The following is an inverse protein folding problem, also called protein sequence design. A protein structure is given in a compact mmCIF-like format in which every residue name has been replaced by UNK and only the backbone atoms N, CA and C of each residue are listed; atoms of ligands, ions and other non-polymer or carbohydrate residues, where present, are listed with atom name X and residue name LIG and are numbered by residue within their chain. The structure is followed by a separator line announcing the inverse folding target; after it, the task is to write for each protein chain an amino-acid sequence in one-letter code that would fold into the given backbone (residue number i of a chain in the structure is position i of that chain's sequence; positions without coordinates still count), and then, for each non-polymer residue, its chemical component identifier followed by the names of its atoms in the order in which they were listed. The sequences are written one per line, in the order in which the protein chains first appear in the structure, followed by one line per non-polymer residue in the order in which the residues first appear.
data_IF_226339077663
#
_entry.id   IF_226339077663
#
_cell.length_a   1.000
_cell.length_b   1.000
_cell.length_c   1.000
_cell.angle_alpha   90.00
_cell.angle_beta   90.00
_cell.angle_gamma   90.00
#
_symmetry.space_group_name_H-M   'P 1'
#
loop_
_entity.id
_entity.type
_entity.pdbx_description
1 polymer ?
#
# COMPACT_ATOMS: atom_id res chain seq x y z
N UNK A 1 -12.55 -39.02 -26.43
CA UNK A 1 -12.42 -39.68 -25.04
C UNK A 1 -11.51 -39.02 -23.86
N UNK A 2 -12.71 -38.19 -22.96
CA UNK A 2 -12.09 -37.21 -21.91
C UNK A 2 -11.32 -38.26 -20.69
N UNK A 3 -9.79 -37.94 -21.10
CA UNK A 3 -9.17 -38.21 -19.98
C UNK A 3 -9.40 -37.94 -18.78
N UNK A 4 -10.05 -37.99 -17.78
CA UNK A 4 -10.38 -38.15 -16.69
C UNK A 4 -9.00 -38.76 -15.63
N UNK A 5 -7.51 -38.28 -15.30
CA UNK A 5 -7.01 -39.07 -15.08
C UNK A 5 -6.59 -38.59 -13.42
N UNK A 6 -7.21 -39.94 -12.37
CA UNK A 6 -7.34 -39.95 -11.13
C UNK A 6 -6.36 -39.43 -10.08
N UNK A 7 -6.10 -38.44 -9.38
CA UNK A 7 -6.04 -38.67 -8.01
C UNK A 7 -4.27 -39.21 -7.62
N UNK A 8 -3.75 -38.88 -7.84
CA UNK A 8 -2.06 -39.17 -7.48
C UNK A 8 -0.70 -39.10 -8.51
N UNK A 9 -0.98 -38.40 -9.59
CA UNK A 9 -0.19 -38.37 -10.70
C UNK A 9 -0.40 -36.96 -11.07
N UNK A 10 -1.12 -35.90 -11.34
CA UNK A 10 -1.80 -34.83 -11.64
C UNK A 10 -1.36 -33.84 -10.71
N UNK A 11 -0.77 -33.78 -9.46
CA UNK A 11 -0.35 -33.02 -8.92
C UNK A 11 1.18 -32.62 -9.03
N UNK A 12 2.05 -33.33 -9.22
CA UNK A 12 3.54 -33.26 -9.67
C UNK A 12 3.93 -32.56 -11.11
N UNK A 13 2.77 -32.70 -12.03
CA UNK A 13 3.29 -31.72 -13.32
C UNK A 13 2.30 -30.35 -12.82
N UNK A 14 1.32 -29.86 -12.28
CA UNK A 14 0.80 -29.18 -11.95
C UNK A 14 1.82 -27.78 -11.64
N UNK A 15 2.91 -28.43 -10.75
CA UNK A 15 3.85 -27.72 -9.77
C UNK A 15 4.95 -26.95 -10.91
N UNK A 16 5.44 -27.53 -11.93
CA UNK A 16 5.80 -26.89 -12.90
C UNK A 16 5.03 -25.90 -14.01
N UNK A 17 3.93 -26.02 -13.85
CA UNK A 17 2.72 -25.41 -14.22
C UNK A 17 3.23 -23.43 -14.39
N UNK A 18 3.37 -22.79 -15.62
CA UNK A 18 3.44 -21.32 -15.73
C UNK A 18 2.27 -20.77 -15.70
N UNK A 19 2.10 -19.40 -15.49
CA UNK A 19 0.71 -18.60 -15.64
C UNK A 19 0.32 -18.45 -17.02
N UNK A 20 -0.81 -19.04 -17.17
CA UNK A 20 -1.56 -19.24 -18.55
C UNK A 20 -1.40 -21.06 -18.87
N UNK A 21 -0.41 -21.98 -18.12
CA UNK A 21 -0.97 -23.17 -18.17
C UNK A 21 -2.17 -23.43 -17.99
N UNK A 22 -2.71 -24.70 -18.86
CA UNK A 22 -4.26 -25.34 -17.89
C UNK A 22 -4.20 -25.72 -16.82
N UNK A 23 -2.91 -26.11 -15.61
CA UNK A 23 -2.93 -26.59 -14.67
C UNK A 23 -2.52 -25.67 -13.89
N UNK A 24 -2.19 -24.19 -13.77
CA UNK A 24 -2.07 -23.04 -13.25
C UNK A 24 -3.05 -22.77 -12.29
N UNK A 25 -4.47 -23.01 -12.25
CA UNK A 25 -5.47 -22.58 -11.52
C UNK A 25 -5.59 -23.89 -10.54
N UNK A 26 -5.18 -24.91 -10.93
CA UNK A 26 -5.05 -25.77 -9.83
C UNK A 26 -3.72 -26.00 -8.86
N UNK A 27 -2.25 -25.48 -9.31
CA UNK A 27 -1.30 -24.98 -8.47
C UNK A 27 -1.90 -23.71 -7.84
N UNK A 28 -2.38 -22.55 -7.83
CA UNK A 28 -2.65 -21.52 -7.08
C UNK A 28 -3.82 -21.94 -5.98
N UNK A 29 -4.87 -22.85 -6.37
CA UNK A 29 -5.74 -22.74 -5.18
C UNK A 29 -4.89 -23.91 -4.22
N UNK A 30 -4.62 -24.71 -5.13
CA UNK A 30 -3.61 -26.15 -4.31
C UNK A 30 -2.74 -24.96 -2.76
N UNK A 31 -2.01 -24.35 -3.38
CA UNK A 31 -1.28 -23.35 -2.58
C UNK A 31 -1.57 -22.57 -1.38
N UNK A 32 -2.98 -21.56 -2.25
CA UNK A 32 -3.84 -20.67 -1.15
C UNK A 32 -4.78 -22.00 0.06
N UNK A 33 -5.04 -23.04 -0.40
CA UNK A 33 -5.52 -24.01 0.83
C UNK A 33 -4.43 -24.61 2.02
N UNK A 34 -2.81 -24.87 1.32
CA UNK A 34 -2.06 -24.83 2.16
C UNK A 34 -1.87 -23.77 3.29
N UNK A 35 -2.29 -22.67 2.32
CA UNK A 35 -1.56 -21.70 3.40
C UNK A 35 -3.07 -21.14 4.61
N UNK A 36 -4.11 -21.68 4.20
CA UNK A 36 -5.44 -21.61 4.98
C UNK A 36 -4.96 -22.15 6.14
N UNK A 37 -4.75 -23.82 6.27
CA UNK A 37 -4.57 -25.07 6.83
C UNK A 37 -3.32 -24.45 7.76
N UNK A 38 -2.54 -23.77 7.22
CA UNK A 38 -1.34 -23.45 8.23
C UNK A 38 -1.32 -22.50 9.46
N UNK A 39 -1.58 -23.04 10.64
CA UNK A 39 -1.81 -21.95 11.81
C UNK A 39 -0.79 -21.38 12.47
N UNK A 40 0.36 -21.75 12.45
CA UNK A 40 1.58 -20.75 12.97
C UNK A 40 1.97 -19.83 12.01
N UNK A 41 2.06 -18.33 12.70
CA UNK A 41 2.83 -16.82 12.10
C UNK A 41 3.98 -17.37 11.24
N UNK A 42 4.89 -18.30 12.17
CA UNK A 42 6.17 -18.44 11.49
C UNK A 42 6.24 -19.38 10.09
N UNK A 43 4.97 -20.31 10.34
CA UNK A 43 5.21 -21.55 9.01
C UNK A 43 4.38 -20.92 8.16
N UNK A 44 3.58 -20.11 8.18
CA UNK A 44 2.81 -19.00 7.28
C UNK A 44 3.46 -18.23 6.44
N UNK A 45 4.55 -17.54 7.36
CA UNK A 45 5.50 -16.78 6.67
C UNK A 45 6.17 -17.38 5.62
N UNK A 46 6.82 -18.57 6.24
CA UNK A 46 7.82 -19.28 5.06
C UNK A 46 7.40 -19.90 3.75
N UNK A 47 5.73 -20.27 4.45
CA UNK A 47 5.35 -20.37 2.95
C UNK A 47 4.63 -19.85 2.12
N UNK A 48 4.38 -18.32 2.61
CA UNK A 48 4.59 -17.10 1.68
C UNK A 48 5.50 -16.74 0.70
N UNK A 49 6.98 -16.69 1.75
CA UNK A 49 8.42 -16.86 1.24
C UNK A 49 8.34 -17.60 0.04
N UNK A 50 8.21 -18.95 0.48
CA UNK A 50 8.70 -20.27 -0.75
C UNK A 50 7.41 -19.79 -1.88
N UNK A 51 6.36 -19.42 -1.93
CA UNK A 51 5.49 -18.72 -3.16
C UNK A 51 5.90 -17.43 -3.66
N UNK A 52 6.76 -16.73 -2.78
CA UNK A 52 6.88 -15.88 -3.12
C UNK A 52 8.27 -15.71 -4.49
N UNK A 53 9.07 -17.06 -4.00
CA UNK A 53 10.12 -17.31 -4.94
C UNK A 53 9.79 -18.22 -5.86
N UNK A 54 8.69 -19.51 -5.77
CA UNK A 54 8.40 -19.46 -7.28
C UNK A 54 7.44 -18.37 -7.67
N UNK A 55 7.03 -17.67 -7.35
CA UNK A 55 6.63 -16.19 -8.50
C UNK A 55 7.47 -15.70 -9.27
N UNK A 56 8.52 -15.60 -8.66
CA UNK A 56 9.73 -15.16 -9.17
C UNK A 56 10.04 -16.20 -10.13
N UNK A 57 10.54 -17.09 -9.79
CA UNK A 57 10.80 -17.85 -11.00
C UNK A 57 10.12 -18.47 -12.09
N UNK A 58 8.77 -18.05 -11.77
CA UNK A 58 7.70 -18.25 -13.14
C UNK A 58 7.96 -16.62 -13.86
N UNK A 59 8.44 -15.75 -13.06
CA UNK A 59 8.77 -14.19 -14.09
C UNK A 59 9.62 -14.38 -14.75
N UNK A 60 10.49 -14.85 -14.28
CA UNK A 60 12.00 -14.85 -15.24
C UNK A 60 11.69 -15.53 -16.38
N UNK A 61 11.29 -16.88 -15.78
CA UNK A 61 11.42 -17.91 -16.92
C UNK A 61 10.44 -17.58 -18.18
N UNK A 62 8.76 -16.94 -17.37
CA UNK A 62 8.41 -16.15 -18.64
C UNK A 62 9.06 -15.15 -19.52
N UNK A 63 9.37 -14.27 -18.77
CA UNK A 63 10.48 -13.11 -19.71
C UNK A 63 11.65 -13.57 -20.67
N UNK A 64 12.50 -14.78 -19.75
CA UNK A 64 13.66 -15.47 -20.51
C UNK A 64 13.08 -16.20 -22.00
N UNK A 65 11.89 -17.02 -22.27
CA UNK A 65 11.12 -17.10 -23.34
C UNK A 65 10.76 -16.20 -24.41
N UNK A 66 10.62 -14.62 -23.95
CA UNK A 66 10.25 -13.98 -24.85
C UNK A 66 8.64 -13.62 -24.67
N UNK A 67 8.41 -13.91 -23.51
CA UNK A 67 7.02 -13.72 -23.43
C UNK A 67 6.57 -12.21 -22.36
N UNK A 68 5.60 -12.02 -22.19
CA UNK A 68 5.08 -10.77 -21.37
C UNK A 68 5.06 -11.77 -19.87
N UNK A 69 5.06 -10.88 -18.84
CA UNK A 69 4.73 -11.34 -17.57
C UNK A 69 2.95 -11.22 -17.41
N UNK A 70 1.81 -12.22 -17.13
CA UNK A 70 0.55 -11.51 -17.17
C UNK A 70 0.35 -11.26 -15.76
N UNK A 71 -0.89 -9.96 -15.75
CA UNK A 71 -1.06 -9.61 -14.82
C UNK A 71 -1.36 -10.45 -13.51
N UNK A 72 -2.02 -11.50 -13.62
CA UNK A 72 -2.22 -12.66 -12.20
C UNK A 72 -0.93 -12.26 -11.60
N UNK A 73 0.10 -13.06 -12.60
CA UNK A 73 1.31 -13.37 -11.86
C UNK A 73 1.86 -12.28 -11.09
N UNK A 74 2.31 -11.48 -11.29
CA UNK A 74 2.57 -9.63 -10.73
C UNK A 74 1.65 -9.56 -9.57
N UNK A 75 0.64 -9.67 -9.94
CA UNK A 75 -0.36 -9.25 -9.01
C UNK A 75 -0.02 -9.93 -7.62
N UNK A 76 -0.26 -11.75 -7.81
CA UNK A 76 -0.10 -12.29 -6.59
C UNK A 76 1.35 -12.75 -6.31
N UNK A 77 2.74 -12.08 -6.84
CA UNK A 77 3.58 -11.67 -6.08
C UNK A 77 3.91 -10.59 -5.07
N UNK A 78 2.74 -9.35 -6.02
CA UNK A 78 3.00 -8.58 -4.65
C UNK A 78 2.18 -8.67 -3.24
N UNK A 79 0.78 -9.55 -3.74
CA UNK A 79 -0.25 -9.63 -2.68
C UNK A 79 0.89 -10.95 -1.87
N UNK A 80 1.46 -11.57 -2.05
CA UNK A 80 2.72 -12.07 -1.18
C UNK A 80 3.49 -11.33 -0.52
N UNK A 81 4.10 -10.57 -1.12
CA UNK A 81 5.05 -9.36 -0.36
C UNK A 81 4.68 -9.00 0.49
N UNK A 82 3.21 -8.27 0.10
CA UNK A 82 2.48 -7.50 1.35
C UNK A 82 2.29 -8.96 2.50
N UNK A 83 1.88 -9.87 1.77
CA UNK A 83 1.06 -10.65 3.07
C UNK A 83 2.52 -11.39 3.97
N UNK A 84 3.66 -11.27 3.56
CA UNK A 84 4.97 -11.77 4.18
C UNK A 84 5.17 -10.31 5.39
N UNK A 85 4.65 -9.01 4.76
CA UNK A 85 5.39 -7.52 6.15
C UNK A 85 4.03 -7.73 6.99
N UNK A 86 2.43 -8.54 6.61
CA UNK A 86 1.47 -8.28 7.45
C UNK A 86 1.46 -9.31 8.64
N UNK A 87 1.99 -10.84 8.21
CA UNK A 87 2.18 -11.87 8.72
C UNK A 87 3.74 -11.56 9.90
N UNK A 88 4.32 -10.67 9.27
CA UNK A 88 6.01 -10.34 10.17
C UNK A 88 5.14 -9.33 11.27
N UNK A 89 4.25 -8.53 10.93
CA UNK A 89 3.56 -7.51 11.65
C UNK A 89 2.59 -7.79 12.86
N UNK A 90 2.12 -8.76 12.85
CA UNK A 90 0.91 -9.44 13.97
C UNK A 90 2.08 -10.57 14.66
N UNK A 91 3.41 -10.55 14.63
CA UNK A 91 4.30 -11.67 15.40
C UNK A 91 4.86 -10.64 17.01
N UNK A 92 5.27 -11.30 17.74
CA UNK A 92 6.50 -9.93 18.61
C UNK A 92 7.34 -9.78 18.04
N UNK A 93 8.30 -8.71 18.91
CA UNK A 93 9.08 -7.69 18.29
C UNK A 93 10.25 -8.69 17.92
N UNK A 94 10.88 -9.72 18.86
CA UNK A 94 11.88 -10.49 18.52
C UNK A 94 11.67 -11.16 17.50
N UNK A 95 10.44 -12.46 17.13
CA UNK A 95 10.17 -12.81 15.89
C UNK A 95 9.48 -11.88 14.62
N UNK A 96 9.49 -10.92 14.63
CA UNK A 96 8.98 -9.79 13.64
C UNK A 96 10.41 -9.34 13.23
N UNK A 97 11.38 -8.76 14.48
CA UNK A 97 12.67 -8.47 13.43
C UNK A 97 13.19 -9.88 13.14
N UNK A 98 13.24 -10.68 13.38
CA UNK A 98 13.69 -12.20 12.39
C UNK A 98 13.08 -12.18 10.84
N UNK A 99 11.72 -12.42 11.18
CA UNK A 99 10.78 -12.14 9.95
C UNK A 99 11.80 -11.12 9.02
N UNK A 100 11.22 -10.01 9.34
CA UNK A 100 11.68 -9.11 8.49
C UNK A 100 13.17 -8.86 8.21
N UNK A 101 14.08 -9.63 8.81
CA UNK A 101 15.53 -9.92 8.25
C UNK A 101 15.12 -11.05 7.27
N UNK A 102 14.75 -12.42 7.14
CA UNK A 102 14.15 -13.08 6.32
C UNK A 102 13.70 -12.67 5.40
N UNK A 103 12.46 -11.69 4.96
CA UNK A 103 12.03 -10.74 4.01
C UNK A 103 12.75 -10.35 3.45
N UNK A 104 13.74 -9.47 3.65
CA UNK A 104 14.78 -8.09 3.33
C UNK A 104 15.65 -9.30 2.34
N UNK A 105 16.42 -10.46 3.03
CA UNK A 105 17.20 -11.07 2.10
C UNK A 105 16.57 -11.94 0.86
N UNK A 106 15.37 -12.35 1.07
CA UNK A 106 14.63 -12.67 -0.01
C UNK A 106 14.66 -11.41 -1.14
N UNK A 107 14.17 -10.65 -0.81
CA UNK A 107 13.91 -9.25 -1.35
C UNK A 107 15.15 -8.90 -1.52
N UNK A 108 16.04 -8.95 -1.27
CA UNK A 108 17.63 -8.78 -2.09
C UNK A 108 18.18 -9.59 -2.77
N UNK A 109 17.87 -10.79 -2.88
CA UNK A 109 18.45 -11.54 -3.88
C UNK A 109 17.18 -11.80 -5.05
N UNK A 110 16.11 -11.59 -5.11
CA UNK A 110 15.45 -11.54 -5.93
C UNK A 110 15.51 -9.92 -7.11
N UNK A 111 16.03 -9.20 -5.99
CA UNK A 111 16.18 -7.52 -6.88
C UNK A 111 17.86 -8.03 -7.56
N UNK A 112 18.46 -8.93 -7.10
CA UNK A 112 19.50 -8.90 -7.82
C UNK A 112 19.40 -9.75 -9.25
N UNK A 113 18.75 -11.51 -8.99
CA UNK A 113 18.27 -11.73 -10.05
C UNK A 113 17.50 -10.75 -11.17
N UNK A 114 16.75 -10.30 -10.75
CA UNK A 114 16.01 -9.42 -12.16
C UNK A 114 16.96 -8.41 -12.42
N UNK A 115 17.77 -7.72 -11.77
CA UNK A 115 18.66 -7.13 -12.53
C UNK A 115 19.27 -7.57 -13.48
N UNK A 116 19.82 -9.16 -13.07
CA UNK A 116 20.45 -9.47 -14.02
C UNK A 116 19.88 -9.73 -15.18
N UNK A 117 18.81 -9.99 -14.94
CA UNK A 117 17.77 -10.51 -16.21
C UNK A 117 17.54 -9.17 -17.03
N UNK A 118 17.34 -7.83 -16.12
CA UNK A 118 17.12 -6.73 -16.83
C UNK A 118 18.50 -6.43 -18.00
N UNK A 119 19.83 -6.73 -17.69
CA UNK A 119 20.65 -6.69 -18.31
C UNK A 119 20.73 -7.44 -19.49
N UNK A 120 19.72 -8.50 -20.02
CA UNK A 120 19.75 -9.62 -21.04
C UNK A 120 18.63 -9.48 -21.62
N UNK A 121 17.56 -8.42 -21.50
CA UNK A 121 16.14 -8.24 -21.89
C UNK A 121 15.97 -8.17 -23.21
N UNK A 122 14.39 -8.57 -23.64
CA UNK A 122 13.86 -7.32 -25.00
C UNK A 122 13.00 -6.27 -24.26
N UNK A 123 13.35 -5.12 -25.17
CA UNK A 123 12.65 -4.13 -24.76
C UNK A 123 11.23 -3.69 -24.18
N UNK A 124 10.37 -5.13 -24.37
CA UNK A 124 9.12 -5.04 -24.54
C UNK A 124 8.91 -5.33 -22.84
N UNK A 125 9.62 -6.34 -21.82
CA UNK A 125 9.50 -6.90 -20.54
C UNK A 125 10.24 -5.38 -19.87
N UNK A 126 10.26 -4.58 -20.14
CA UNK A 126 11.12 -3.20 -19.56
C UNK A 126 9.98 -2.84 -18.38
N UNK A 127 8.77 -2.35 -18.94
CA UNK A 127 7.76 -2.07 -17.65
C UNK A 127 7.39 -2.89 -16.35
N UNK A 128 6.90 -3.81 -16.86
CA UNK A 128 6.81 -4.82 -15.90
C UNK A 128 8.00 -5.27 -14.74
N UNK A 129 8.84 -5.19 -15.44
CA UNK A 129 10.26 -5.51 -14.76
C UNK A 129 10.67 -3.69 -13.33
N UNK A 130 10.61 -3.02 -14.04
CA UNK A 130 10.31 -1.93 -13.33
C UNK A 130 9.58 -1.78 -12.41
N UNK A 131 8.09 -2.48 -12.18
CA UNK A 131 7.31 -2.20 -11.41
C UNK A 131 7.63 -3.36 -10.37
N UNK A 132 8.32 -4.57 -10.43
CA UNK A 132 8.90 -5.46 -9.86
C UNK A 132 9.95 -4.63 -8.73
N UNK A 133 11.11 -4.45 -9.29
CA UNK A 133 11.85 -3.90 -9.06
C UNK A 133 11.71 -3.02 -8.09
N UNK A 134 10.63 -2.00 -8.22
CA UNK A 134 10.36 -1.17 -6.84
C UNK A 134 9.59 -1.55 -5.84
N UNK A 135 8.78 -2.55 -6.20
CA UNK A 135 7.95 -3.67 -5.16
C UNK A 135 9.02 -4.06 -4.01
N UNK A 136 9.99 -4.91 -4.69
CA UNK A 136 10.98 -5.36 -4.26
C UNK A 136 12.12 -4.58 -3.34
N UNK A 137 12.72 -3.24 -3.66
CA UNK A 137 12.89 -1.97 -2.80
C UNK A 137 12.29 -1.90 -1.84
N UNK A 138 11.02 -1.49 -1.85
CA UNK A 138 9.98 -1.35 -0.40
C UNK A 138 9.92 -2.12 -0.02
N UNK A 139 9.79 -3.55 -0.11
CA UNK A 139 10.09 -4.54 0.83
C UNK A 139 10.52 -4.35 1.49
N UNK A 140 12.52 -4.36 1.40
CA UNK A 140 13.97 -4.16 1.56
C UNK A 140 13.78 -2.75 2.75
N UNK A 141 12.97 -1.63 2.45
CA UNK A 141 12.80 -0.49 2.91
C UNK A 141 12.57 -0.55 3.87
N UNK A 142 11.25 -1.17 3.94
CA UNK A 142 10.51 -1.65 5.01
C UNK A 142 10.28 -2.41 5.99
N UNK A 143 11.45 -3.54 5.52
CA UNK A 143 11.73 -4.94 6.65
C UNK A 143 13.09 -4.12 7.51
N UNK A 144 14.00 -3.19 6.95
CA UNK A 144 14.93 -2.27 7.44
C UNK A 144 14.45 -1.49 8.39
N UNK A 145 13.06 -0.64 8.32
CA UNK A 145 12.65 0.02 9.45
C UNK A 145 11.85 -0.45 10.36
N UNK A 146 11.58 -1.97 10.33
CA UNK A 146 11.00 -2.80 11.27
C UNK A 146 11.92 -3.46 12.27
N UNK A 147 13.64 -4.21 11.37
CA UNK A 147 14.93 -4.14 12.08
C UNK A 147 15.21 -3.18 12.92
N UNK A 148 15.35 -1.91 12.64
CA UNK A 148 14.85 -1.09 13.84
C UNK A 148 14.15 -0.61 14.40
N UNK A 149 12.76 -0.12 14.13
CA UNK A 149 11.63 0.36 15.10
C UNK A 149 10.18 -0.61 14.76
N UNK A 150 10.27 -1.82 15.55
CA UNK A 150 9.10 -2.68 15.53
C UNK A 150 7.71 -1.49 15.87
N UNK A 151 7.42 -0.97 15.99
CA UNK A 151 6.19 -0.07 16.85
C UNK A 151 6.21 0.82 15.42
N UNK A 152 6.99 1.78 14.58
CA UNK A 152 6.83 2.72 13.31
C UNK A 152 6.27 1.75 12.66
N UNK A 153 6.93 0.35 12.32
CA UNK A 153 6.82 -0.79 11.35
C UNK A 153 5.36 -1.39 11.06
N UNK A 154 4.66 -1.73 12.48
CA UNK A 154 3.41 -1.68 12.80
C UNK A 154 2.18 -0.39 12.18
N UNK A 155 2.63 0.39 12.49
CA UNK A 155 2.01 1.54 12.72
C UNK A 155 1.72 1.86 10.71
N UNK A 156 2.65 1.86 9.67
CA UNK A 156 3.16 1.60 8.71
C UNK A 156 2.33 0.29 8.14
N UNK A 157 2.47 -0.80 8.39
CA UNK A 157 1.37 -1.73 7.84
C UNK A 157 0.15 -1.73 7.90
N UNK A 158 -0.54 -1.21 9.14
CA UNK A 158 -1.61 -0.48 9.29
C UNK A 158 -2.48 0.33 8.54
N UNK A 159 -1.89 1.06 8.32
CA UNK A 159 -1.69 2.48 7.37
C UNK A 159 -2.14 1.99 6.07
N UNK A 160 -0.99 1.36 4.99
CA UNK A 160 -1.44 0.69 4.33
C UNK A 160 -2.66 -0.46 4.12
N UNK A 161 -3.11 -1.55 4.98
CA UNK A 161 -4.09 -2.08 5.27
C UNK A 161 -5.32 -1.17 4.98
N UNK A 162 -5.67 0.13 5.75
CA UNK A 162 -6.43 0.99 5.99
C UNK A 162 -6.91 1.77 4.74
N UNK A 163 -5.59 2.17 4.02
CA UNK A 163 -5.87 2.49 2.20
C UNK A 163 -6.71 2.23 1.42
N UNK A 164 -7.57 2.61 0.92
CA UNK A 164 -8.35 1.90 -0.37
C UNK A 164 -7.11 1.76 -1.21
N UNK A 165 -7.32 0.41 -1.55
CA UNK A 165 -6.62 0.00 -3.30
C UNK A 165 -7.08 0.84 -4.22
N UNK A 166 -6.73 2.42 -4.43
CA UNK A 166 -7.50 3.05 -5.65
C UNK A 166 -7.20 4.36 -5.81
N UNK A 167 -6.39 4.83 -4.85
CA UNK A 167 -6.00 6.55 -5.41
C UNK A 167 -4.33 6.46 -4.89
N UNK A 168 -3.62 6.36 -5.60
CA UNK A 168 -2.69 6.90 -6.33
C UNK A 168 -2.80 8.36 -6.74
N UNK A 169 -2.48 9.05 -5.34
CA UNK A 169 -2.23 10.60 -5.56
C UNK A 169 -0.88 10.80 -5.42
N UNK A 170 -0.03 10.30 -6.54
CA UNK A 170 0.92 11.42 -6.97
C UNK A 170 0.58 12.67 -6.16
N UNK A 171 1.98 12.96 -5.53
CA UNK A 171 2.14 14.22 -4.50
C UNK A 171 1.34 15.68 -5.27
N UNK A 172 0.23 16.10 -4.25
CA UNK A 172 0.06 17.38 -4.12
C UNK A 172 -0.73 18.19 -2.88
N UNK A 173 -0.39 18.24 -2.06
CA UNK A 173 -0.99 19.70 -1.27
C UNK A 173 -0.50 19.98 0.12
N UNK A 174 0.70 21.08 -0.57
CA UNK A 174 1.64 22.07 0.75
C UNK A 174 0.59 23.00 0.15
N UNK A 175 -0.62 23.22 1.53
CA UNK A 175 -1.65 24.24 1.29
C UNK A 175 -1.05 25.35 1.70
N UNK A 176 -0.26 26.34 0.82
CA UNK A 176 -0.02 27.59 1.59
C UNK A 176 -1.42 28.62 0.88
N UNK A 177 -2.06 29.17 1.88
CA UNK A 177 -3.42 30.13 1.90
C UNK A 177 -3.24 31.23 1.12
N UNK A 178 -3.74 31.09 -0.58
CA UNK A 178 -3.27 32.05 -1.57
C UNK A 178 -5.81 32.64 -1.21
N UNK A 179 -5.72 33.68 -0.97
CA UNK A 179 -6.96 34.49 -1.47
C UNK A 179 -7.60 34.34 -2.68
N UNK A 180 -8.76 33.74 -3.37
CA UNK A 180 -9.23 34.30 -4.25
C UNK A 180 -10.99 34.31 -4.21
N UNK A 181 -12.03 34.87 -4.29
CA UNK A 181 -13.05 35.24 -3.97
C UNK A 181 -13.89 34.37 -4.60
N UNK A 182 -15.82 33.64 -4.66
CA UNK A 182 -16.25 33.02 -5.21
C UNK A 182 -16.82 34.09 -6.46
N UNK A 183 -17.26 33.41 -7.86
CA UNK A 183 -17.77 34.05 -8.88
C UNK A 183 -18.95 32.51 -9.52
N UNK A 184 -20.06 33.28 -9.48
CA UNK A 184 -21.23 32.04 -9.36
C UNK A 184 -21.45 32.02 -10.95
N UNK A 185 -21.85 30.84 -11.57
CA UNK A 185 -22.22 30.62 -12.44
C UNK A 185 -23.42 31.02 -13.40
N UNK A 186 -24.01 31.43 -14.59
CA UNK A 186 -24.67 30.57 -15.22
C UNK A 186 -24.77 32.02 -16.74
N UNK A 187 -24.82 31.28 -17.89
CA UNK A 187 -25.72 30.85 -19.27
C UNK A 187 -25.92 31.88 -20.04
N UNK A 188 -25.90 32.21 -21.45
CA UNK A 188 -27.36 31.95 -22.19
C UNK A 188 -27.74 31.37 -23.11
N UNK A 189 -29.04 31.20 -22.82
CA UNK A 189 -30.30 30.57 -24.52
C UNK A 189 -30.66 29.41 -24.14
N UNK A 190 -32.28 29.12 -24.33
CA UNK A 190 -33.15 30.19 -24.89
C UNK A 190 -34.11 29.15 -24.66
N UNK A 191 -35.62 29.83 -25.05
CA UNK A 191 -37.04 29.27 -25.20
C UNK A 191 -37.57 28.47 -24.07
N UNK A 192 -38.72 28.91 -23.24
CA UNK A 192 -39.51 29.81 -24.40
C UNK A 192 -41.20 28.82 -24.39
N UNK A 193 -41.69 29.86 -23.36
CA UNK A 193 -43.66 29.68 -23.67
C UNK A 193 -43.85 28.89 -22.22
N UNK A 194 -44.98 30.14 -21.85
CA UNK A 194 -46.62 29.20 -21.01
C UNK A 194 -46.51 29.81 -19.53
N UNK A 195 -47.57 30.73 -19.73
CA UNK A 195 -48.87 30.85 -18.88
C UNK A 195 -49.01 30.63 -17.40
N UNK A 196 -49.17 31.15 -16.44
CA UNK A 196 -49.95 30.92 -14.81
C UNK A 196 -50.19 31.84 -14.36
N UNK A 197 -51.08 32.13 -13.26
CA UNK A 197 -51.68 33.44 -12.25
C UNK A 197 -51.78 32.98 -11.57
N UNK A 198 -51.15 33.74 -10.08
CA UNK A 198 -51.40 33.40 -8.86
C UNK A 198 -50.96 34.03 -7.96
N UNK A 199 -51.62 34.67 -7.15
CA UNK A 199 -51.50 35.28 -5.99
C UNK A 199 -50.69 34.26 -4.76
N UNK A 200 -49.91 34.59 -4.25
CA UNK A 200 -50.43 35.37 -2.59
C UNK A 200 -49.06 35.13 -1.31
N UNK A 201 -49.32 35.95 -0.64
CA UNK A 201 -48.51 36.92 0.67
C UNK A 201 -48.71 36.13 1.59
N UNK A 202 -47.49 35.75 2.46
CA UNK A 202 -47.70 35.59 3.81
C UNK A 202 -46.73 35.98 4.86
N UNK A 203 -46.69 37.24 5.60
CA UNK A 203 -45.55 36.94 6.41
C UNK A 203 -45.67 36.39 7.57
N UNK A 204 -44.25 36.15 8.74
CA UNK A 204 -44.99 36.62 10.09
C UNK A 204 -43.04 36.77 10.67
N UNK A 205 -42.74 38.22 11.08
CA UNK A 205 -42.75 38.60 12.29
C UNK A 205 -42.27 37.79 13.17
N UNK A 206 -41.01 38.07 13.78
CA UNK A 206 -40.49 39.16 14.59
C UNK A 206 -40.97 38.85 16.37
N UNK A 207 -40.02 38.66 16.88
CA UNK A 207 -39.39 39.11 17.92
C UNK A 207 -38.09 39.00 18.77
N UNK A 208 -37.83 39.69 19.82
CA UNK A 208 -36.35 40.15 20.32
C UNK A 208 -35.49 40.03 21.43
N UNK A 209 -34.43 40.68 21.77
CA UNK A 209 -33.76 40.25 22.53
C UNK A 209 -33.63 40.59 23.85
N UNK A 210 -31.99 41.19 24.12
CA UNK A 210 -31.31 41.55 26.02
C UNK A 210 -31.01 40.29 26.54
N UNK A 211 -29.95 40.22 27.34
CA UNK A 211 -28.59 41.43 27.58
C UNK A 211 -27.89 41.32 28.94
N UNK A 212 -26.74 41.48 29.03
CA UNK A 212 -26.27 41.50 30.20
C UNK A 212 -24.92 41.25 30.39
N UNK A 213 -23.91 42.41 30.85
CA UNK A 213 -22.07 41.82 30.46
C UNK A 213 -21.50 42.38 32.66
N UNK A 214 -20.36 42.14 32.60
CA UNK A 214 -20.20 41.29 33.67
C UNK A 214 -19.14 42.54 34.83
N UNK A 215 -18.35 41.79 35.96
CA UNK A 215 -17.22 41.64 35.24
C UNK A 215 -16.29 40.88 36.06
N UNK A 216 -15.21 40.26 36.20
CA UNK A 216 -14.30 39.30 37.13
C UNK A 216 -12.92 39.29 35.99
N UNK A 217 -11.81 39.74 36.95
CA UNK A 217 -10.38 40.05 36.05
C UNK A 217 -9.25 38.87 36.33
N UNK A 218 -8.15 38.88 35.73
CA UNK A 218 -7.10 38.07 35.33
C UNK A 218 -5.76 38.65 34.64
N UNK A 219 -4.98 39.15 35.21
CA UNK A 219 -4.05 39.66 34.92
C UNK A 219 -2.71 38.62 34.47
N UNK A 220 -1.97 38.57 33.56
CA UNK A 220 -0.70 37.92 33.63
C UNK A 220 0.27 38.98 32.72
N UNK A 221 1.24 39.16 33.54
CA UNK A 221 2.77 39.60 32.53
C UNK A 221 3.84 38.81 32.61
N UNK A 222 5.15 39.00 31.68
CA UNK A 222 5.77 37.34 31.81
C UNK A 222 7.23 37.95 32.52
N UNK A 223 7.93 37.00 33.22
CA UNK A 223 8.95 36.95 33.76
C UNK A 223 10.11 35.96 33.09
N UNK A 224 11.59 36.43 32.01
CA UNK A 224 12.40 36.40 31.88
C UNK A 224 13.30 35.91 32.89
N UNK A 225 14.64 35.20 32.29
CA UNK A 225 16.11 34.52 32.71
C UNK A 225 15.82 32.96 33.41
N UNK A 226 17.29 32.70 33.36
CA UNK A 226 18.19 32.86 33.02
C UNK A 226 18.56 31.65 32.56
N UNK A 227 20.22 30.84 31.70
CA UNK A 227 20.96 30.16 32.65
C UNK A 227 21.95 30.42 31.33
N UNK A 228 23.19 31.00 31.43
CA UNK A 228 24.32 31.02 30.73
C UNK A 228 25.72 32.23 31.03
N UNK A 229 26.63 31.53 31.41
CA UNK A 229 27.81 31.86 31.73
C UNK A 229 29.06 30.97 31.32
N UNK A 230 29.74 31.42 30.36
CA UNK A 230 31.44 30.91 30.15
C UNK A 230 32.21 30.41 31.43
N UNK A 231 32.81 29.66 30.73
CA UNK A 231 34.38 29.52 31.71
C UNK A 231 35.71 29.70 30.66
N UNK A 232 36.03 30.79 30.87
CA UNK A 232 37.49 30.94 30.14
C UNK A 232 38.48 29.94 31.12
N UNK A 233 39.49 29.63 30.71
CA UNK A 233 40.52 29.36 31.16
C UNK A 233 42.42 30.18 31.24
N UNK A 234 42.80 30.36 31.97
CA UNK A 234 44.01 30.81 31.72
C UNK A 234 45.07 30.90 32.58
N UNK A 235 46.17 30.64 32.78
CA UNK A 235 47.55 29.95 32.48
C UNK A 235 48.34 29.46 33.00
#
# INVERSE_FOLDING_TARGET
MVILAGSSITVYASQSSLPGDLLYPVKSLSEDIRLTLTSSPQAKLDLTLDYTDRRMGEITALISGGGNVPDQASKRFNDELDRALILAAGMDDVHMRSALRQIRRMADSQGMTMEELISRLPVQAAPAISHLQQRLQEQIELSLMGENDPAAFRNHVRERQHRPHGQNKSATETTQPGTTLPVTSATPGGAGNGNGQGNDRHQSTDVPGHGGTPPGQGKSTPGNGNHGSEKTPEP
#
